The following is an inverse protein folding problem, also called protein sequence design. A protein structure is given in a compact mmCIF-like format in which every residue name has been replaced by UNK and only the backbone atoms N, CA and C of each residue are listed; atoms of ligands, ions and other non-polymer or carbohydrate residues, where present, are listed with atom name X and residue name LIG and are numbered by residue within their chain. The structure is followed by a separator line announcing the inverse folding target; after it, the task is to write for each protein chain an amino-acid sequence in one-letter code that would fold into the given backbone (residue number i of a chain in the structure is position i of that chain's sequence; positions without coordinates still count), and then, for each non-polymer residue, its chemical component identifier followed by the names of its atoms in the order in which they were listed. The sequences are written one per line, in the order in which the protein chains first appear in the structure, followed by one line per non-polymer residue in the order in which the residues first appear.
data_IF_498607064983
#
_entry.id   IF_498607064983
#
_cell.length_a   1.000
_cell.length_b   1.000
_cell.length_c   1.000
_cell.angle_alpha   90.00
_cell.angle_beta   90.00
_cell.angle_gamma   90.00
#
_symmetry.space_group_name_H-M   'P 1'
#
loop_
_entity.id
_entity.type
_entity.pdbx_description
1 polymer ?
#
# COMPACT_ATOMS: atom_id res chain seq x y z
N UNK A 1 -38.68 4.58 -4.19
CA UNK A 1 -37.74 3.86 -3.50
C UNK A 1 -36.67 3.73 -4.67
N UNK A 2 -35.67 4.70 -4.09
CA UNK A 2 -34.12 4.26 -5.02
C UNK A 2 -33.09 3.42 -4.60
N UNK A 3 -32.32 2.51 -5.04
CA UNK A 3 -31.79 1.74 -4.46
C UNK A 3 -30.71 2.03 -3.79
N UNK A 4 -30.65 1.33 -2.34
CA UNK A 4 -29.13 1.71 -1.78
C UNK A 4 -28.37 0.79 -2.57
N UNK A 5 -27.24 1.73 -2.52
CA UNK A 5 -26.05 1.61 -3.63
C UNK A 5 -25.45 0.28 -2.65
N UNK A 6 -24.73 -0.59 -3.54
CA UNK A 6 -24.17 -1.86 -2.66
C UNK A 6 -23.09 -2.10 -1.80
N UNK A 7 -22.88 -0.88 -1.65
CA UNK A 7 -22.19 -1.22 0.07
C UNK A 7 -22.79 -1.62 1.09
N UNK A 8 -23.81 -2.38 1.20
CA UNK A 8 -24.50 -3.56 2.13
C UNK A 8 -24.18 -4.43 1.58
N UNK A 9 -22.86 -5.01 1.90
CA UNK A 9 -22.61 -6.09 2.76
C UNK A 9 -21.78 -6.36 3.89
N UNK A 10 -22.37 -6.38 4.77
CA UNK A 10 -21.84 -6.46 6.07
C UNK A 10 -21.41 -7.76 6.45
N UNK A 11 -20.05 -8.33 5.41
CA UNK A 11 -19.83 -9.19 4.78
C UNK A 11 -17.87 -9.61 6.02
N UNK A 12 -17.52 -9.46 7.14
CA UNK A 12 -16.40 -10.11 7.27
C UNK A 12 -15.99 -10.97 6.00
N UNK A 13 -14.70 -10.23 5.51
CA UNK A 13 -14.35 -10.82 4.11
C UNK A 13 -12.79 -10.64 4.62
N UNK A 14 -11.73 -12.04 4.05
CA UNK A 14 -10.95 -12.17 3.51
C UNK A 14 -10.26 -13.00 2.78
N UNK A 15 -9.33 -12.68 1.96
CA UNK A 15 -8.79 -13.46 0.69
C UNK A 15 -7.41 -12.79 0.53
N UNK A 16 -6.75 -14.56 0.73
CA UNK A 16 -5.65 -14.76 0.57
C UNK A 16 -5.34 -14.72 -0.92
N UNK A 17 -3.96 -14.48 -1.17
CA UNK A 17 -3.47 -14.91 -2.38
C UNK A 17 -2.43 -15.50 -2.39
N UNK A 18 -1.29 -16.35 -2.53
CA UNK A 18 -0.36 -17.05 -2.70
C UNK A 18 0.42 -16.84 -3.91
N UNK A 19 1.64 -17.15 -3.98
CA UNK A 19 2.39 -16.47 -5.18
C UNK A 19 2.23 -15.59 -6.23
N UNK A 20 1.82 -14.32 -5.84
CA UNK A 20 1.54 -13.27 -6.57
C UNK A 20 2.59 -12.47 -7.24
N UNK A 21 2.86 -12.85 -8.14
CA UNK A 21 4.21 -13.01 -9.37
C UNK A 21 4.55 -11.50 -8.80
N UNK A 22 5.96 -11.07 -8.37
CA UNK A 22 6.56 -10.32 -8.89
C UNK A 22 7.23 -10.48 -9.76
N UNK A 23 8.16 -9.57 -10.50
CA UNK A 23 8.86 -9.28 -11.57
C UNK A 23 10.31 -10.12 -11.03
N UNK A 24 10.95 -10.95 -11.95
CA UNK A 24 11.97 -11.53 -11.77
C UNK A 24 11.74 -13.39 -10.79
N UNK A 25 12.01 -13.50 -9.41
CA UNK A 25 12.41 -14.91 -8.36
C UNK A 25 11.13 -14.44 -7.31
N UNK A 26 11.03 -13.36 -7.34
CA UNK A 26 10.25 -12.91 -5.74
C UNK A 26 8.50 -13.08 -6.08
N UNK A 27 8.28 -13.09 -5.16
CA UNK A 27 6.77 -13.90 -4.97
C UNK A 27 5.50 -13.43 -3.70
N UNK A 28 4.94 -12.92 -3.53
CA UNK A 28 4.25 -12.14 -2.34
C UNK A 28 3.27 -13.34 -1.95
N UNK A 29 2.92 -13.04 -0.89
CA UNK A 29 1.77 -13.63 0.00
C UNK A 29 0.83 -12.55 0.80
N UNK A 30 -0.21 -12.56 0.00
CA UNK A 30 -0.75 -10.69 -0.18
C UNK A 30 -2.51 -11.26 0.59
N UNK A 31 -2.76 -10.83 1.64
CA UNK A 31 -4.15 -11.13 2.49
C UNK A 31 -5.25 -9.63 2.21
N UNK A 32 -6.37 -9.83 1.82
CA UNK A 32 -7.16 -8.77 1.81
C UNK A 32 -7.71 -8.72 2.52
N UNK A 33 -8.26 -7.78 3.50
CA UNK A 33 -9.28 -7.93 4.40
C UNK A 33 -10.13 -6.43 4.06
N UNK A 34 -11.40 -7.44 4.82
CA UNK A 34 -12.29 -6.06 5.69
C UNK A 34 -12.37 -5.70 6.55
N UNK A 35 -13.02 -4.27 6.71
CA UNK A 35 -12.91 -4.11 8.33
C UNK A 35 -13.27 -4.97 9.71
N UNK A 36 -13.69 -6.25 9.69
CA UNK A 36 -14.31 -7.26 10.46
C UNK A 36 -13.15 -7.70 11.02
N UNK A 37 -12.24 -8.02 10.33
CA UNK A 37 -10.61 -9.10 10.38
C UNK A 37 -9.48 -8.62 10.44
N UNK A 38 -9.45 -6.76 10.23
CA UNK A 38 -8.48 -6.09 9.87
C UNK A 38 -7.42 -5.81 11.71
N UNK A 39 -7.87 -5.81 12.62
CA UNK A 39 -7.89 -5.74 14.14
C UNK A 39 -6.92 -6.92 14.09
N UNK A 40 -7.44 -8.12 13.94
CA UNK A 40 -6.65 -9.54 14.05
C UNK A 40 -5.44 -9.70 13.30
N UNK A 41 -5.53 -9.16 11.72
CA UNK A 41 -4.66 -9.73 10.79
C UNK A 41 -3.54 -8.46 11.32
N UNK A 42 -3.55 -7.17 11.63
CA UNK A 42 -2.92 -5.86 12.11
C UNK A 42 -1.97 -6.61 13.58
N UNK A 43 -2.81 -7.66 13.98
CA UNK A 43 -2.03 -8.43 15.35
C UNK A 43 -1.06 -9.07 14.83
N UNK A 44 -1.45 -10.03 13.60
CA UNK A 44 -0.80 -10.84 13.33
C UNK A 44 0.26 -10.36 12.56
N UNK A 45 0.17 -9.65 11.71
CA UNK A 45 1.20 -8.87 11.14
C UNK A 45 2.31 -7.83 12.04
N UNK A 46 2.22 -7.53 13.08
CA UNK A 46 2.88 -6.70 14.12
C UNK A 46 3.79 -7.59 14.81
N UNK A 47 3.17 -8.87 15.15
CA UNK A 47 3.85 -10.28 15.40
C UNK A 47 4.55 -10.64 14.99
N UNK A 48 4.20 -10.48 13.71
CA UNK A 48 6.03 -10.78 12.66
C UNK A 48 6.90 -9.88 12.44
N UNK A 49 6.29 -8.61 12.03
CA UNK A 49 7.43 -7.33 12.42
C UNK A 49 8.55 -7.28 13.68
N UNK A 50 7.59 -7.53 14.28
CA UNK A 50 8.76 -7.61 16.07
C UNK A 50 9.39 -8.09 15.94
N UNK A 51 9.65 -9.76 15.16
CA UNK A 51 10.84 -10.63 15.05
C UNK A 51 11.84 -9.97 14.12
N UNK A 52 11.44 -9.12 13.11
CA UNK A 52 12.55 -8.11 12.66
C UNK A 52 13.48 -7.44 13.12
N UNK A 53 14.83 -7.72 12.57
CA UNK A 53 15.75 -6.91 13.11
C UNK A 53 15.70 -5.35 12.55
N UNK A 54 14.90 -5.14 11.43
CA UNK A 54 14.80 -3.73 10.59
C UNK A 54 13.27 -3.64 10.43
N UNK A 55 12.67 -2.94 10.82
CA UNK A 55 11.06 -2.71 11.24
C UNK A 55 10.51 -1.75 10.01
N UNK A 56 10.90 -2.00 8.43
CA UNK A 56 10.60 -1.17 7.79
C UNK A 56 9.68 -1.61 7.10
N UNK A 57 8.27 -0.74 6.50
CA UNK A 57 7.39 -0.90 5.89
C UNK A 57 6.97 -0.38 4.66
N UNK A 58 6.71 -0.65 3.86
CA UNK A 58 6.18 0.10 2.22
C UNK A 58 4.86 0.27 2.29
N UNK A 59 4.32 1.17 2.46
CA UNK A 59 2.98 1.78 2.17
C UNK A 59 2.70 2.52 0.78
N UNK A 60 1.70 2.01 0.86
CA UNK A 60 0.72 2.81 -0.54
C UNK A 60 -0.34 2.95 -0.21
N UNK A 61 -1.67 4.29 -0.57
CA UNK A 61 -2.80 4.75 -0.38
C UNK A 61 -3.73 5.14 -1.15
N UNK A 62 -4.67 3.70 -1.49
CA UNK A 62 -5.25 3.96 -2.45
C UNK A 62 -7.32 4.59 -1.85
N UNK A 63 -7.58 5.49 -2.15
CA UNK A 63 -9.05 6.05 -1.76
C UNK A 63 -9.77 5.96 -2.63
N UNK A 64 -10.78 6.44 -2.11
CA UNK A 64 -11.94 7.07 -2.73
C UNK A 64 -12.97 7.99 -1.89
N UNK A 65 -13.90 8.58 -2.32
CA UNK A 65 -14.66 9.64 -1.35
C UNK A 65 -15.32 9.86 -0.20
N UNK A 66 -15.16 7.85 -0.38
CA UNK A 66 -16.03 7.99 0.88
C UNK A 66 -15.07 7.58 2.16
N UNK A 67 -15.75 8.32 3.39
CA UNK A 67 -14.73 8.14 4.64
C UNK A 67 -15.85 6.91 5.40
N UNK A 68 -14.69 5.91 5.65
CA UNK A 68 -15.20 4.66 6.77
C UNK A 68 -14.84 4.42 7.93
N UNK A 69 -15.22 4.21 9.19
CA UNK A 69 -14.92 4.38 10.46
C UNK A 69 -13.33 3.21 10.46
N UNK A 70 -12.16 3.68 11.52
CA UNK A 70 -10.99 3.18 11.11
C UNK A 70 -11.30 2.12 12.22
N UNK A 71 -10.01 0.84 11.77
CA UNK A 71 -9.62 0.06 12.79
C UNK A 71 -8.73 0.51 13.87
N UNK A 72 -9.00 0.13 14.68
CA UNK A 72 -7.91 0.46 16.28
C UNK A 72 -6.40 0.14 15.55
N UNK A 73 -6.63 -1.07 15.70
CA UNK A 73 -4.89 -1.66 15.34
C UNK A 73 -4.12 -1.10 14.08
N UNK A 74 -4.84 -0.85 13.31
CA UNK A 74 -4.18 0.03 12.33
C UNK A 74 -3.78 1.53 12.56
N UNK A 75 -4.48 2.13 13.24
CA UNK A 75 -3.65 3.27 13.99
C UNK A 75 -3.25 3.09 14.58
N UNK A 76 -2.80 2.45 15.79
CA UNK A 76 -1.89 2.18 16.37
C UNK A 76 -0.78 1.60 15.75
N UNK A 77 -0.64 0.92 14.24
CA UNK A 77 0.21 0.78 13.67
C UNK A 77 0.85 1.75 13.41
N UNK A 78 0.40 2.64 12.56
CA UNK A 78 0.64 3.72 11.77
C UNK A 78 1.14 4.65 12.77
N UNK A 79 1.17 4.85 13.84
CA UNK A 79 1.45 5.70 14.87
C UNK A 79 2.96 5.33 15.86
N UNK A 80 3.30 3.76 15.36
CA UNK A 80 3.95 2.97 16.53
C UNK A 80 5.57 3.34 15.78
N UNK A 81 6.21 4.57 16.91
CA UNK A 81 7.39 5.17 16.55
C UNK A 81 8.68 3.83 16.53
N UNK A 82 8.32 2.57 16.42
CA UNK A 82 9.23 1.34 16.34
C UNK A 82 9.32 1.07 14.70
N UNK A 83 8.43 1.65 13.79
CA UNK A 83 8.38 1.07 12.46
C UNK A 83 8.60 2.50 11.66
N UNK A 84 9.61 2.09 10.65
CA UNK A 84 9.45 3.24 9.33
C UNK A 84 9.14 2.75 8.12
N UNK A 85 8.28 3.82 7.98
CA UNK A 85 7.24 4.10 6.72
C UNK A 85 7.98 4.55 5.34
N UNK A 86 7.89 3.82 4.42
CA UNK A 86 8.63 3.92 3.15
C UNK A 86 7.55 4.37 2.15
N UNK A 87 7.53 5.23 1.57
CA UNK A 87 6.10 5.63 0.61
C UNK A 87 6.79 6.96 -0.53
N UNK A 88 5.90 6.81 -1.75
CA UNK A 88 6.97 7.45 -3.06
C UNK A 88 5.39 9.06 -2.73
N UNK A 89 5.75 10.08 -2.52
CA UNK A 89 5.23 10.98 -2.52
C UNK A 89 4.35 11.25 -1.20
N UNK A 90 4.70 10.12 -0.28
CA UNK A 90 4.23 9.81 1.02
C UNK A 90 3.35 11.09 1.82
N UNK A 91 3.47 12.21 1.72
CA UNK A 91 3.28 13.38 2.21
C UNK A 91 1.94 13.20 1.72
N UNK A 92 2.05 13.35 0.19
CA UNK A 92 0.02 13.17 -0.48
C UNK A 92 -0.98 12.09 0.42
N UNK A 93 0.08 11.35 0.79
CA UNK A 93 -1.04 10.02 1.37
C UNK A 93 -1.12 10.54 3.05
N UNK A 94 -0.44 10.60 3.48
CA UNK A 94 -0.82 11.67 5.00
C UNK A 94 -2.03 12.29 5.19
N UNK A 95 -2.12 13.06 4.19
CA UNK A 95 -3.41 13.96 3.51
C UNK A 95 -4.37 13.43 3.82
N UNK A 96 -4.11 12.52 2.83
CA UNK A 96 -5.78 11.66 2.27
C UNK A 96 -5.70 10.83 3.96
N UNK A 97 -5.03 10.30 4.65
CA UNK A 97 -4.93 9.45 5.33
C UNK A 97 -6.10 10.18 6.53
N UNK A 98 -5.30 11.84 6.99
CA UNK A 98 -5.81 12.29 7.54
C UNK A 98 -7.23 12.79 7.87
N UNK A 99 -7.75 12.85 6.89
CA UNK A 99 -9.61 12.75 5.91
C UNK A 99 -10.31 12.21 6.90
N UNK A 100 -9.40 10.73 6.86
CA UNK A 100 -10.00 9.31 7.41
C UNK A 100 -9.79 9.26 8.90
N UNK A 101 -9.20 10.05 9.61
CA UNK A 101 -8.67 10.54 11.30
C UNK A 101 -7.52 8.86 11.39
N UNK A 102 -6.92 8.90 10.34
CA UNK A 102 -5.64 8.19 10.58
C UNK A 102 -4.01 8.86 9.98
N UNK A 103 -3.45 8.61 10.91
CA UNK A 103 -1.72 9.46 10.85
C UNK A 103 -1.07 8.36 10.82
N UNK A 104 -0.01 9.00 10.06
CA UNK A 104 1.40 8.40 9.95
C UNK A 104 2.28 9.00 11.24
N UNK A 105 2.79 8.58 11.89
CA UNK A 105 3.83 8.77 13.09
C UNK A 105 4.83 9.89 11.77
N UNK A 106 4.64 10.69 12.16
CA UNK A 106 5.46 12.29 11.73
C UNK A 106 7.25 11.62 12.00
N UNK A 107 7.90 10.97 12.48
CA UNK A 107 9.21 11.35 12.56
C UNK A 107 9.53 9.69 12.21
N UNK A 108 8.69 9.39 11.59
CA UNK A 108 8.65 7.93 11.31
C UNK A 108 8.57 7.16 9.74
N UNK A 109 8.52 8.25 9.35
CA UNK A 109 8.70 8.07 7.22
C UNK A 109 9.58 8.58 6.85
N UNK A 110 9.85 7.86 5.42
CA UNK A 110 10.74 8.38 4.58
C UNK A 110 9.92 8.32 3.16
N UNK A 111 10.15 9.55 2.31
CA UNK A 111 9.78 9.22 1.37
C UNK A 111 10.27 9.72 0.11
N UNK A 112 10.83 8.71 -0.63
CA UNK A 112 11.66 7.91 -1.45
C UNK A 112 11.59 9.19 -2.92
N UNK A 113 10.71 9.49 -3.05
CA UNK A 113 10.48 10.49 -4.27
C UNK A 113 11.60 11.95 -3.39
N UNK A 114 11.55 12.29 -2.52
CA UNK A 114 12.24 13.44 -1.63
C UNK A 114 14.06 12.67 -1.47
N UNK A 115 14.33 11.92 -0.88
CA UNK A 115 15.45 11.05 -0.89
C UNK A 115 15.92 10.82 -1.58
N UNK A 116 15.35 9.83 -3.11
CA UNK A 116 15.70 9.58 -3.93
C UNK A 116 16.09 10.97 -5.34
N UNK A 117 17.19 10.51 -6.03
CA UNK A 117 17.52 11.36 -7.41
C UNK A 117 17.93 9.74 -8.48
N UNK A 118 17.53 10.45 -9.54
CA UNK A 118 18.18 9.57 -10.89
C UNK A 118 19.72 9.29 -10.72
N UNK A 119 20.87 8.52 -10.73
CA UNK A 119 21.89 8.16 -10.26
C UNK A 119 22.56 9.26 -11.57
N UNK A 120 21.95 8.76 -12.82
CA UNK A 120 22.22 9.50 -13.66
C UNK A 120 22.28 11.00 -14.11
N UNK A 121 20.93 10.94 -13.83
CA UNK A 121 20.92 13.22 -14.55
C UNK A 121 20.26 13.85 -13.19
N UNK A 122 20.47 12.94 -12.12
CA UNK A 122 20.47 13.77 -10.36
C UNK A 122 19.53 14.24 -10.11
N UNK A 123 17.71 14.25 -11.13
CA UNK A 123 17.06 14.43 -11.22
C UNK A 123 15.89 13.57 -10.11
N UNK A 124 14.86 14.17 -9.54
CA UNK A 124 13.67 13.21 -8.68
C UNK A 124 13.17 12.65 -9.50
N UNK A 125 12.83 11.39 -9.16
CA UNK A 125 11.70 10.72 -10.17
C UNK A 125 10.51 11.21 -10.28
N UNK A 126 9.74 11.10 -10.87
CA UNK A 126 8.64 11.55 -11.88
C UNK A 126 7.18 10.56 -10.98
N UNK A 127 8.03 9.33 -10.96
CA UNK A 127 6.85 8.50 -10.66
C UNK A 127 7.21 7.41 -9.76
N UNK A 128 6.26 6.28 -8.87
CA UNK A 128 6.79 5.14 -8.42
C UNK A 128 7.52 4.05 -9.31
N UNK A 129 6.97 3.81 -10.53
CA UNK A 129 6.90 2.97 -11.80
C UNK A 129 8.63 3.50 -11.98
N UNK A 130 8.78 4.83 -11.96
CA UNK A 130 10.47 5.23 -12.81
C UNK A 130 11.36 4.66 -11.60
N UNK A 131 10.94 4.89 -10.42
CA UNK A 131 11.85 4.27 -9.10
C UNK A 131 12.10 3.10 -9.21
N UNK A 132 11.24 2.18 -9.22
CA UNK A 132 11.09 0.54 -9.63
C UNK A 132 11.91 0.20 -10.71
N UNK A 133 11.56 0.77 -11.56
CA UNK A 133 11.73 0.70 -12.85
C UNK A 133 13.73 0.76 -13.08
N UNK A 134 14.36 1.90 -12.54
CA UNK A 134 15.29 2.15 -12.59
C UNK A 134 15.98 1.05 -11.06
N UNK A 135 15.61 0.87 -10.24
CA UNK A 135 16.13 0.71 -8.86
C UNK A 135 16.17 -1.15 -8.50
N UNK A 136 14.93 -1.50 -8.97
CA UNK A 136 14.71 -2.69 -9.20
C UNK A 136 14.44 -3.65 -10.04
N UNK A 137 14.08 -3.06 -11.13
CA UNK A 137 14.08 -4.32 -12.78
C UNK A 137 13.39 -3.27 -13.54
N UNK A 138 13.61 -3.21 -14.83
CA UNK A 138 13.38 -2.34 -15.89
C UNK A 138 12.05 -2.61 -16.02
N UNK A 139 11.33 -4.06 -16.06
CA UNK A 139 9.84 -4.04 -16.04
C UNK A 139 9.02 -3.51 -15.17
N UNK A 140 9.42 -2.96 -14.31
CA UNK A 140 8.29 -2.53 -13.56
C UNK A 140 8.08 -0.74 -14.05
N UNK A 141 8.48 -0.33 -15.33
CA UNK A 141 7.93 0.92 -16.00
C UNK A 141 7.05 0.84 -16.52
N UNK A 142 6.09 -0.28 -16.61
CA UNK A 142 4.97 -1.13 -17.03
C UNK A 142 4.15 -1.63 -16.14
N UNK A 143 4.94 -1.27 -14.82
CA UNK A 143 3.96 -1.72 -13.66
C UNK A 143 2.60 -1.11 -13.77
N UNK A 144 1.89 -0.14 -13.94
CA UNK A 144 1.37 0.59 -13.72
C UNK A 144 0.03 0.80 -15.14
N UNK A 145 0.44 0.12 -16.06
CA UNK A 145 -0.14 -0.25 -17.54
C UNK A 145 -1.06 -1.41 -17.39
N UNK A 146 -0.79 -1.81 -16.40
CA UNK A 146 -1.93 -3.16 -16.24
C UNK A 146 -3.31 -2.73 -15.48
N UNK A 147 -3.50 -1.61 -15.18
CA UNK A 147 -4.77 -0.99 -14.65
C UNK A 147 -5.07 0.04 -15.56
N UNK A 148 -6.55 -0.34 -15.94
CA UNK A 148 -7.38 0.76 -16.81
C UNK A 148 -7.83 1.81 -15.53
N UNK A 149 -7.15 3.13 -15.76
CA UNK A 149 -7.29 4.70 -15.13
C UNK A 149 -8.79 4.73 -14.87
N UNK A 150 -9.63 4.55 -15.88
CA UNK A 150 -10.83 5.25 -15.89
C UNK A 150 -11.98 4.10 -15.67
N UNK A 151 -11.73 2.83 -15.72
CA UNK A 151 -12.54 1.74 -15.52
C UNK A 151 -12.39 1.29 -14.24
N UNK A 152 -11.15 1.00 -13.99
CA UNK A 152 -10.86 0.65 -12.38
C UNK A 152 -10.71 1.45 -11.22
N UNK A 153 -10.57 2.26 -11.41
CA UNK A 153 -10.56 3.32 -10.38
C UNK A 153 -11.53 3.51 -9.37
N UNK A 154 -12.82 3.13 -10.52
CA UNK A 154 -14.05 2.96 -9.56
C UNK A 154 -14.25 1.99 -9.02
N UNK A 155 -13.85 0.94 -8.74
CA UNK A 155 -14.00 -0.23 -7.95
C UNK A 155 -12.93 -0.23 -6.72
N UNK A 156 -12.50 0.90 -6.05
CA UNK A 156 -11.55 0.91 -5.08
C UNK A 156 -12.72 1.06 -3.74
N UNK A 157 -13.92 1.08 -4.18
CA UNK A 157 -14.83 1.23 -3.05
C UNK A 157 -15.31 0.39 -3.15
N UNK A 158 -14.92 -0.73 -3.90
CA UNK A 158 -15.78 -1.92 -3.59
C UNK A 158 -15.32 -2.93 -2.67
N UNK A 159 -16.32 -4.12 -2.28
CA UNK A 159 -15.73 -5.24 -0.96
C UNK A 159 -16.96 -6.45 -1.80
N UNK A 160 -16.44 -7.39 -1.72
CA UNK A 160 -14.59 -7.54 -1.72
C UNK A 160 -14.24 -6.52 -3.00
N UNK A 161 -13.06 -6.36 -2.79
CA UNK A 161 -12.02 -5.80 -4.14
C UNK A 161 -11.68 -7.03 -5.28
N UNK A 162 -11.81 -6.26 -6.12
CA UNK A 162 -11.38 -7.28 -7.68
C UNK A 162 -9.73 -7.72 -7.19
N UNK A 163 -9.51 -8.90 -7.80
CA UNK A 163 -7.95 -9.50 -7.68
C UNK A 163 -7.27 -9.04 -8.00
N UNK A 164 -7.58 -7.72 -9.09
CA UNK A 164 -6.76 -7.37 -10.17
C UNK A 164 -6.17 -6.38 -9.36
N UNK A 165 -6.71 -5.41 -8.56
CA UNK A 165 -6.71 -4.55 -7.81
C UNK A 165 -5.76 -4.81 -6.40
N UNK A 166 -6.18 -6.26 -5.68
CA UNK A 166 -5.04 -6.61 -4.62
C UNK A 166 -3.66 -6.67 -5.31
N UNK A 167 -3.54 -7.32 -6.32
CA UNK A 167 -2.30 -7.46 -6.86
C UNK A 167 -1.75 -6.51 -7.17
N UNK A 168 -2.46 -5.62 -7.58
CA UNK A 168 -2.19 -4.12 -8.20
C UNK A 168 -1.39 -3.23 -7.08
N UNK A 169 -2.09 -2.91 -5.74
CA UNK A 169 -1.77 -2.66 -4.33
C UNK A 169 -0.65 -3.04 -3.91
N UNK A 170 -0.47 -4.45 -4.17
CA UNK A 170 0.33 -5.31 -3.51
C UNK A 170 1.97 -5.12 -3.89
N UNK A 171 1.62 -4.87 -5.51
CA UNK A 171 2.79 -4.53 -5.99
C UNK A 171 3.56 -2.91 -5.55
N UNK A 172 2.58 -2.06 -5.60
CA UNK A 172 2.90 -0.94 -4.99
C UNK A 172 3.39 -0.64 -3.84
N UNK A 173 2.71 -0.86 -2.72
CA UNK A 173 3.67 -1.58 -1.56
C UNK A 173 5.26 -2.10 -1.23
N UNK A 174 5.43 -2.97 -2.47
CA UNK A 174 6.36 -3.78 -2.64
C UNK A 174 7.49 -2.68 -3.04
N UNK A 175 6.93 -1.94 -4.34
CA UNK A 175 7.86 -1.19 -5.08
C UNK A 175 8.39 -0.06 -4.32
N UNK A 176 8.09 0.22 -3.24
CA UNK A 176 7.99 1.69 -2.23
C UNK A 176 8.99 0.82 -1.22
N UNK A 177 8.87 -0.28 -0.96
CA UNK A 177 9.84 -1.20 0.10
C UNK A 177 11.25 -1.38 -0.20
N UNK A 178 11.37 -2.14 -1.55
CA UNK A 178 12.42 -3.27 -2.04
C UNK A 178 13.51 -2.08 -2.30
N UNK A 179 13.32 -1.02 -3.38
CA UNK A 179 14.30 0.03 -3.87
C UNK A 179 15.22 0.52 -2.07
N UNK A 180 14.21 0.43 -0.87
CA UNK A 180 15.37 0.89 0.16
C UNK A 180 15.49 0.01 1.31
N UNK A 181 15.53 -1.12 0.86
CA UNK A 181 15.62 -3.01 1.13
C UNK A 181 16.73 -2.91 0.70
N UNK A 182 16.98 -2.98 -0.70
CA UNK A 182 18.44 -3.12 -0.88
C UNK A 182 19.54 -2.21 -0.50
N UNK A 183 19.29 -1.13 -0.25
CA UNK A 183 20.57 -0.13 -0.05
C UNK A 183 21.43 -0.92 1.18
#
# INVERSE_FOLDING_TARGET
MADAPLYKQRRTYTRELHDVDLHGSHKLHVICTSKGDVDKMMSVFNRKLGGMPVKLVGIDVEYTHYVKPQPMELEKFLMNGEYTFVGFAIEGDKSKLKVSGLEINSDNYIDIQVEWRDPYNKKKFDSLADVAGRMIDIHYHDMKKKINRKEDHTLWGFCPLPEKLIKYTAIDAFTTYEPWRII
#
